data_IF_672916824741
#
_entry.id   IF_672916824741
#
_cell.length_a   1.000
_cell.length_b   1.000
_cell.length_c   1.000
_cell.angle_alpha   90.00
_cell.angle_beta   90.00
_cell.angle_gamma   90.00
#
_symmetry.space_group_name_H-M   'P 1'
#
loop_
_entity.id
_entity.type
_entity.pdbx_description
1 polymer ?
#
# COMPACT_ATOMS: atom_id res chain seq x y z
N UNK A 1 -80.87 23.36 43.95
CA UNK A 1 -79.34 22.76 44.32
C UNK A 1 -79.29 22.17 43.05
N UNK A 2 -77.81 22.63 41.97
CA UNK A 2 -77.37 22.44 40.58
C UNK A 2 -76.63 21.02 41.20
N UNK A 3 -77.22 20.06 40.39
CA UNK A 3 -75.71 19.06 40.36
C UNK A 3 -75.75 18.42 38.36
N UNK A 4 -73.81 19.07 38.54
CA UNK A 4 -73.62 19.07 37.06
C UNK A 4 -73.33 17.40 36.67
N UNK A 5 -73.53 17.42 35.65
CA UNK A 5 -73.47 15.96 35.16
C UNK A 5 -72.59 16.00 33.66
N UNK A 6 -71.20 15.52 34.48
CA UNK A 6 -70.45 15.68 33.34
C UNK A 6 -69.93 14.40 32.99
N UNK A 7 -70.24 14.00 31.39
CA UNK A 7 -69.58 13.06 30.72
C UNK A 7 -68.01 12.73 30.44
N UNK A 8 -67.53 11.75 31.20
CA UNK A 8 -66.10 11.69 30.92
C UNK A 8 -66.10 10.77 29.37
N UNK A 9 -65.30 11.53 28.59
CA UNK A 9 -64.87 11.12 27.61
C UNK A 9 -63.16 10.39 27.30
N UNK A 10 -63.47 8.95 27.66
CA UNK A 10 -62.16 8.34 27.58
C UNK A 10 -61.80 8.42 26.04
N UNK A 11 -61.11 9.16 25.93
CA UNK A 11 -60.18 9.35 24.77
C UNK A 11 -58.62 8.56 25.18
N UNK A 12 -58.59 7.29 24.53
CA UNK A 12 -57.55 6.44 24.46
C UNK A 12 -56.76 6.85 22.82
N UNK A 13 -56.03 7.78 23.26
CA UNK A 13 -55.30 8.31 21.95
C UNK A 13 -54.22 6.97 22.30
N UNK A 14 -54.34 6.08 21.21
CA UNK A 14 -53.45 5.11 21.30
C UNK A 14 -52.32 5.65 20.44
N UNK A 15 -51.25 6.91 21.21
CA UNK A 15 -49.81 7.15 20.07
C UNK A 15 -48.77 6.15 20.23
N UNK A 16 -49.28 5.51 18.83
CA UNK A 16 -48.24 4.27 18.13
C UNK A 16 -46.85 5.68 17.95
N UNK A 17 -45.85 5.76 19.39
CA UNK A 17 -44.75 6.08 18.58
C UNK A 17 -43.73 5.20 18.16
N UNK A 18 -44.14 4.88 16.71
CA UNK A 18 -42.95 3.98 15.94
C UNK A 18 -41.48 4.48 16.44
N UNK A 19 -41.03 3.51 17.01
CA UNK A 19 -39.41 4.08 17.41
C UNK A 19 -38.75 3.37 16.28
N UNK A 20 -38.90 4.40 15.19
CA UNK A 20 -37.56 4.17 13.94
C UNK A 20 -36.45 4.68 14.87
N UNK A 21 -35.86 3.42 15.40
CA UNK A 21 -33.86 3.46 15.27
C UNK A 21 -33.33 4.23 14.59
N UNK A 22 -32.54 4.90 14.64
CA UNK A 22 -32.04 5.81 13.99
C UNK A 22 -31.15 4.84 13.36
N UNK A 23 -30.79 4.99 11.98
CA UNK A 23 -29.49 3.80 10.92
C UNK A 23 -28.31 4.72 10.92
N UNK A 24 -27.32 3.47 11.27
CA UNK A 24 -25.91 3.72 11.55
C UNK A 24 -25.45 4.47 10.09
N UNK A 25 -25.10 5.46 10.41
CA UNK A 25 -24.53 6.27 9.32
C UNK A 25 -22.87 6.35 8.98
N UNK A 26 -22.47 6.01 7.91
CA UNK A 26 -20.98 5.55 7.70
C UNK A 26 -20.84 6.41 6.44
N UNK A 27 -20.00 7.18 6.66
CA UNK A 27 -18.99 8.10 5.66
C UNK A 27 -17.75 7.71 5.35
N UNK A 28 -17.28 8.44 4.23
CA UNK A 28 -15.59 7.91 3.57
C UNK A 28 -14.71 8.23 4.64
N UNK A 29 -14.78 9.27 5.91
CA UNK A 29 -13.95 9.34 6.91
C UNK A 29 -13.87 8.01 8.04
N UNK A 30 -14.41 7.30 7.97
CA UNK A 30 -14.41 5.91 8.77
C UNK A 30 -14.00 5.13 8.07
N UNK A 31 -14.27 4.89 6.49
CA UNK A 31 -13.17 4.16 6.09
C UNK A 31 -11.56 4.35 5.99
N UNK A 32 -11.07 5.88 5.92
CA UNK A 32 -9.88 6.32 5.95
C UNK A 32 -9.18 6.13 7.45
N UNK A 33 -10.16 7.07 8.29
CA UNK A 33 -10.04 5.40 9.99
C UNK A 33 -9.24 4.54 9.99
N UNK A 34 -10.32 3.28 9.58
CA UNK A 34 -9.62 2.32 9.47
C UNK A 34 -8.38 1.72 8.81
N UNK A 35 -8.22 2.19 7.43
CA UNK A 35 -6.75 2.32 6.69
C UNK A 35 -5.68 2.89 7.55
N UNK A 36 -5.78 4.30 8.24
CA UNK A 36 -4.86 4.54 9.12
C UNK A 36 -4.38 4.09 10.28
N UNK A 37 -5.43 2.76 11.05
CA UNK A 37 -4.87 1.64 12.08
C UNK A 37 -4.11 1.05 11.26
N UNK A 38 -4.90 0.28 10.57
CA UNK A 38 -4.33 -0.68 9.89
C UNK A 38 -2.66 -0.03 9.22
N UNK A 39 -2.29 1.16 9.16
CA UNK A 39 -1.01 1.38 8.76
C UNK A 39 -0.50 1.38 10.06
N UNK A 40 -0.90 1.97 11.05
CA UNK A 40 0.08 2.50 12.26
C UNK A 40 0.42 0.82 13.00
N UNK A 41 -0.49 0.00 13.04
CA UNK A 41 0.31 -1.54 13.21
C UNK A 41 1.31 -2.04 12.13
N UNK A 42 0.93 -1.58 11.28
CA UNK A 42 2.09 -1.94 9.84
C UNK A 42 3.34 -1.33 10.29
N UNK A 43 3.62 -0.07 10.50
CA UNK A 43 4.62 0.65 11.52
C UNK A 43 5.12 -0.10 12.59
N UNK A 44 4.26 -0.73 13.94
CA UNK A 44 4.62 -1.23 14.94
C UNK A 44 5.50 -2.51 14.74
N UNK A 45 4.89 -3.56 13.63
CA UNK A 45 5.06 -4.64 13.56
C UNK A 45 6.10 -4.72 11.79
N UNK A 46 6.64 -3.71 11.39
CA UNK A 46 7.68 -3.32 10.73
C UNK A 46 7.65 -4.49 9.64
N UNK A 47 6.18 -4.30 9.01
CA UNK A 47 6.28 -5.20 7.69
C UNK A 47 7.07 -4.47 6.57
N UNK A 48 7.48 -5.22 5.91
CA UNK A 48 8.25 -4.95 4.62
C UNK A 48 7.85 -4.04 3.21
N UNK A 49 8.21 -3.61 2.52
CA UNK A 49 7.25 -2.81 1.98
C UNK A 49 6.44 -3.80 0.89
N UNK A 50 6.92 -5.08 0.19
CA UNK A 50 6.07 -5.94 -0.96
C UNK A 50 5.19 -6.67 0.20
N UNK A 51 5.07 -7.03 1.65
CA UNK A 51 4.24 -7.52 2.40
C UNK A 51 3.26 -6.39 3.11
N UNK A 52 3.74 -5.23 3.22
CA UNK A 52 2.39 -4.28 3.49
C UNK A 52 1.76 -4.04 1.65
N UNK A 53 2.39 -3.76 1.33
CA UNK A 53 0.62 -3.82 -0.29
C UNK A 53 0.07 -4.60 0.22
N UNK A 54 0.58 -6.58 0.32
CA UNK A 54 -0.36 -7.62 0.42
C UNK A 54 -1.85 -7.21 1.51
N UNK A 55 -1.32 -6.57 2.34
CA UNK A 55 -1.97 -6.00 4.00
C UNK A 55 -3.08 -5.30 3.25
N UNK A 56 -2.78 -3.93 2.84
CA UNK A 56 -3.33 -3.28 2.24
C UNK A 56 -4.70 -3.95 1.14
N UNK A 57 -4.40 -4.96 0.14
CA UNK A 57 -4.71 -5.31 -1.01
C UNK A 57 -6.06 -6.31 -0.31
N UNK A 58 -6.03 -6.96 0.40
CA UNK A 58 -7.24 -7.95 0.54
C UNK A 58 -8.22 -7.37 1.58
N UNK A 59 -8.01 -6.69 2.07
CA UNK A 59 -8.92 -5.53 3.20
C UNK A 59 -10.00 -4.89 2.14
N UNK A 60 -8.88 -4.22 1.70
CA UNK A 60 -9.99 -3.55 0.58
C UNK A 60 -10.97 -4.25 -0.35
N UNK A 61 -10.09 -5.18 -0.85
CA UNK A 61 -11.23 -6.07 -2.14
C UNK A 61 -12.46 -6.76 -1.06
N UNK A 62 -11.89 -7.24 0.09
CA UNK A 62 -13.23 -7.51 0.64
C UNK A 62 -14.22 -6.13 0.87
N UNK A 63 -13.81 -5.21 0.89
CA UNK A 63 -14.36 -4.56 1.51
C UNK A 63 -15.86 -3.76 -0.43
N UNK A 64 -14.37 -3.71 -0.78
CA UNK A 64 -15.16 -3.59 -2.42
C UNK A 64 -15.97 -4.53 -2.83
N UNK A 65 -16.01 -6.23 -2.94
CA UNK A 65 -16.97 -7.14 -2.79
C UNK A 65 -18.48 -6.97 -1.97
N UNK A 66 -18.08 -6.80 -0.40
CA UNK A 66 -19.60 -6.06 -0.04
C UNK A 66 -20.00 -5.33 -0.17
N UNK A 67 -19.64 -3.87 -1.12
CA UNK A 67 -20.46 -2.70 -1.47
C UNK A 67 -21.08 -3.59 -2.87
N UNK A 68 -20.47 -4.58 -3.54
CA UNK A 68 -20.58 -4.51 -5.47
C UNK A 68 -20.97 -6.24 -5.41
N UNK A 69 -20.88 -7.04 -4.94
CA UNK A 69 -20.93 -8.71 -5.07
C UNK A 69 -22.70 -8.87 -5.55
N UNK A 70 -23.66 -7.86 -4.76
CA UNK A 70 -25.05 -7.90 -5.28
C UNK A 70 -25.29 -6.43 -5.85
N UNK A 71 -25.88 -6.25 -7.06
CA UNK A 71 -26.45 -4.80 -7.22
C UNK A 71 -25.70 -3.97 -6.87
N UNK A 72 -24.15 -3.83 -6.94
CA UNK A 72 -23.60 -2.76 -6.63
C UNK A 72 -23.38 -1.56 -7.73
N UNK A 73 -22.65 -0.22 -7.49
CA UNK A 73 -22.04 0.32 -8.24
C UNK A 73 -21.65 0.40 -9.17
N UNK A 74 -20.30 -0.25 -8.82
CA UNK A 74 -19.24 -1.10 -9.41
C UNK A 74 -19.77 -2.50 -10.24
N UNK A 75 -18.97 -2.94 -10.82
CA UNK A 75 -18.53 -4.11 -11.15
C UNK A 75 -18.10 -5.23 -10.21
N UNK A 76 -18.30 -6.32 -9.48
CA UNK A 76 -17.50 -7.05 -8.83
C UNK A 76 -16.42 -7.81 -9.50
N UNK A 77 -15.30 -7.62 -8.43
CA UNK A 77 -13.82 -8.54 -8.91
C UNK A 77 -14.04 -10.04 -9.45
N UNK A 78 -15.22 -10.52 -8.87
CA UNK A 78 -14.83 -12.10 -9.01
C UNK A 78 -14.97 -12.23 -10.44
N UNK A 79 -14.29 -13.39 -10.69
CA UNK A 79 -13.95 -13.59 -11.77
C UNK A 79 -12.71 -12.76 -12.37
N UNK A 80 -12.60 -11.72 -12.35
CA UNK A 80 -11.23 -10.55 -12.55
C UNK A 80 -10.35 -10.85 -12.19
N UNK A 81 -10.63 -10.92 -10.81
CA UNK A 81 -8.94 -11.30 -9.99
C UNK A 81 -8.46 -12.82 -10.10
N UNK A 82 -7.22 -12.77 -10.24
CA UNK A 82 -6.42 -14.90 -10.52
C UNK A 82 -7.56 -15.53 -9.53
N UNK A 83 -7.77 -16.21 -9.60
CA UNK A 83 -8.82 -17.32 -8.55
C UNK A 83 -9.63 -16.86 -7.29
N UNK A 84 -9.99 -15.79 -7.53
CA UNK A 84 -11.07 -15.17 -6.94
C UNK A 84 -12.77 -15.43 -7.41
N UNK A 85 -13.16 -16.57 -7.17
CA UNK A 85 -14.79 -16.88 -7.70
C UNK A 85 -15.94 -15.94 -7.30
N UNK A 86 -17.10 -16.02 -7.45
CA UNK A 86 -18.38 -15.55 -7.07
C UNK A 86 -18.05 -15.65 -6.07
N UNK A 87 -18.57 -15.04 -5.01
CA UNK A 87 -18.82 -15.35 -3.33
C UNK A 87 -20.23 -16.01 -3.29
N UNK A 88 -20.93 -17.34 -2.87
CA UNK A 88 -22.04 -18.21 -2.65
C UNK A 88 -22.68 -17.85 -1.88
N UNK A 89 -23.30 -18.00 -1.26
CA UNK A 89 -24.27 -18.06 0.33
C UNK A 89 -24.51 -16.98 0.56
N UNK A 90 -24.55 -15.76 0.14
CA UNK A 90 -24.48 -14.43 0.93
C UNK A 90 -26.02 -14.34 1.25
N UNK A 91 -26.04 -14.09 2.47
CA UNK A 91 -27.46 -13.60 3.41
C UNK A 91 -28.25 -12.79 2.06
N UNK A 92 -29.32 -13.60 1.84
CA UNK A 92 -30.77 -13.25 1.00
C UNK A 92 -31.75 -12.95 1.86
N UNK A 93 -31.50 -11.63 2.94
CA UNK A 93 -33.13 -10.52 2.94
C UNK A 93 -32.22 -9.62 4.18
N UNK A 94 -32.77 -8.56 3.31
CA UNK A 94 -32.99 -7.24 4.48
C UNK A 94 -32.26 -6.24 3.89
N UNK A 95 -32.72 -5.00 4.09
CA UNK A 95 -32.05 -3.66 4.00
C UNK A 95 -30.69 -3.45 4.61
N UNK A 96 -29.89 -4.11 4.14
CA UNK A 96 -28.43 -4.25 4.24
C UNK A 96 -27.71 -2.83 4.72
N UNK A 97 -27.08 -2.57 5.65
CA UNK A 97 -26.10 -1.48 5.13
C UNK A 97 -25.33 -1.74 5.18
N UNK A 98 -24.62 -1.82 3.53
CA UNK A 98 -23.43 -2.24 2.95
C UNK A 98 -22.27 -1.44 3.26
N UNK A 99 -22.12 -0.22 4.02
CA UNK A 99 -21.28 0.44 4.26
C UNK A 99 -20.92 0.44 5.66
N UNK A 100 -21.44 -0.10 6.29
CA UNK A 100 -21.10 -0.94 7.20
C UNK A 100 -20.55 -2.25 7.80
N UNK A 101 -21.39 -2.99 6.92
CA UNK A 101 -20.68 -4.18 6.59
C UNK A 101 -19.22 -4.44 5.54
N UNK A 102 -19.15 -3.06 5.19
CA UNK A 102 -17.86 -3.25 4.46
C UNK A 102 -16.52 -2.94 5.03
N UNK A 103 -16.55 -1.80 6.26
CA UNK A 103 -15.95 -1.71 7.51
C UNK A 103 -15.75 -2.61 7.77
N UNK A 104 -16.71 -3.56 8.21
CA UNK A 104 -16.45 -5.21 9.20
C UNK A 104 -16.09 -6.20 9.11
N UNK A 105 -16.16 -6.19 7.32
CA UNK A 105 -15.46 -7.01 6.45
C UNK A 105 -13.90 -6.58 6.15
N UNK A 106 -13.58 -5.37 5.91
CA UNK A 106 -12.13 -4.65 6.00
C UNK A 106 -11.63 -5.38 7.78
N UNK A 107 -11.95 -5.23 8.44
CA UNK A 107 -11.54 -5.30 9.88
C UNK A 107 -10.87 -6.83 10.13
N UNK A 108 -12.04 -7.42 9.72
CA UNK A 108 -11.76 -8.86 9.86
C UNK A 108 -10.86 -9.61 8.99
N UNK A 109 -10.99 -9.25 7.33
CA UNK A 109 -9.58 -9.61 6.64
C UNK A 109 -8.31 -8.99 7.60
N UNK A 110 -8.45 -7.45 7.65
CA UNK A 110 -7.02 -6.69 8.08
C UNK A 110 -6.15 -7.68 9.35
N UNK A 111 -6.85 -7.74 10.18
CA UNK A 111 -6.86 -8.66 11.34
C UNK A 111 -5.87 -10.06 11.43
N UNK A 112 -6.69 -10.24 10.33
CA UNK A 112 -5.36 -11.84 9.80
C UNK A 112 -4.19 -11.56 9.25
N UNK A 113 -3.86 -10.36 8.66
CA UNK A 113 -2.89 -10.27 7.95
C UNK A 113 -1.67 -9.26 8.83
N UNK A 114 -2.16 -8.95 9.54
CA UNK A 114 -0.76 -7.97 10.79
C UNK A 114 -0.39 -9.52 12.11
N UNK A 115 0.34 -9.01 12.89
CA UNK A 115 1.02 -9.73 14.00
C UNK A 115 -0.33 -9.34 14.96
N UNK A 116 -0.03 -7.72 15.87
CA UNK A 116 -0.70 -7.05 16.72
C UNK A 116 -1.64 -7.22 16.31
N UNK A 117 -2.50 -8.74 16.13
CA UNK A 117 -3.95 -8.81 15.90
C UNK A 117 -5.06 -7.88 16.94
N UNK A 118 -4.43 -8.14 18.16
CA UNK A 118 -5.05 -7.70 19.10
C UNK A 118 -5.35 -6.04 19.17
N UNK A 119 -4.91 -5.31 18.75
CA UNK A 119 -4.66 -3.61 18.19
C UNK A 119 -6.22 -3.27 17.47
N UNK A 120 -6.27 -4.03 16.72
CA UNK A 120 -7.00 -4.45 15.39
C UNK A 120 -8.45 -4.68 16.30
N UNK A 121 -8.64 -5.93 16.98
CA UNK A 121 -9.33 -6.40 17.85
C UNK A 121 -10.30 -4.99 18.79
N UNK A 122 -9.16 -4.42 19.62
CA UNK A 122 -9.33 -3.53 19.96
C UNK A 122 -10.31 -2.07 19.40
N UNK A 123 -9.93 -1.96 18.44
CA UNK A 123 -10.41 -1.11 17.51
C UNK A 123 -11.66 -1.76 17.02
N UNK A 124 -12.07 -2.65 16.37
CA UNK A 124 -13.20 -3.70 15.69
C UNK A 124 -14.10 -3.46 16.97
N UNK A 125 -13.62 -3.67 18.69
CA UNK A 125 -14.64 -4.24 19.42
C UNK A 125 -15.19 -2.46 20.12
N UNK A 126 -14.17 -2.00 19.79
CA UNK A 126 -14.83 -0.34 20.36
C UNK A 126 -16.16 -0.16 19.56
N UNK A 127 -15.57 -0.09 17.94
CA UNK A 127 -16.94 0.75 16.86
C UNK A 127 -18.21 -0.50 17.15
N UNK A 128 -17.82 -1.90 17.37
CA UNK A 128 -18.81 -3.17 17.24
C UNK A 128 -20.06 -2.31 18.76
N UNK A 129 -19.58 -1.99 19.76
CA UNK A 129 -19.78 -1.19 20.60
C UNK A 129 -20.74 -0.04 20.90
N UNK A 130 -19.61 0.81 19.96
CA UNK A 130 -20.29 2.01 19.44
C UNK A 130 -21.80 1.86 18.44
N UNK A 131 -21.45 0.93 17.63
CA UNK A 131 -23.00 0.71 16.43
C UNK A 131 -23.58 -0.07 16.83
N UNK A 132 -23.78 -0.93 17.95
CA UNK A 132 -24.74 -1.81 18.36
C UNK A 132 -25.41 -0.92 19.82
N UNK A 133 -25.00 0.14 20.01
CA UNK A 133 -25.73 1.06 20.57
C UNK A 133 -27.16 1.81 20.18
N UNK A 134 -26.60 2.32 18.84
CA UNK A 134 -27.17 3.01 17.82
C UNK A 134 -28.32 2.40 16.95
N UNK A 135 -28.50 0.96 17.12
CA UNK A 135 -29.26 -0.19 15.67
C UNK A 135 -28.53 -1.15 16.22
N UNK A 136 -28.77 -2.19 16.91
CA UNK A 136 -28.47 -3.77 17.02
C UNK A 136 -28.52 -4.20 15.83
N UNK A 137 -29.93 -4.18 15.15
CA UNK A 137 -30.73 -4.84 14.45
C UNK A 137 -30.08 -4.72 13.11
N UNK A 138 -29.71 -3.63 12.89
CA UNK A 138 -28.75 -3.28 11.62
C UNK A 138 -27.37 -3.79 11.61
N UNK A 139 -26.63 -3.61 12.60
CA UNK A 139 -25.45 -3.81 13.32
C UNK A 139 -25.28 -5.35 12.55
N UNK A 140 -26.37 -6.06 13.09
CA UNK A 140 -26.08 -7.55 13.19
C UNK A 140 -26.48 -8.27 11.88
N UNK A 141 -27.19 -7.24 11.23
CA UNK A 141 -27.40 -8.14 9.38
C UNK A 141 -26.09 -7.53 8.42
N UNK A 142 -25.99 -6.38 9.08
CA UNK A 142 -24.15 -5.72 8.41
C UNK A 142 -23.07 -6.71 8.80
N UNK A 143 -23.49 -7.29 9.92
CA UNK A 143 -22.06 -8.10 10.36
C UNK A 143 -22.21 -9.90 9.82
N UNK A 144 -23.58 -10.15 9.52
CA UNK A 144 -23.65 -11.40 9.23
C UNK A 144 -23.23 -11.03 7.59
N UNK A 145 -23.61 -10.15 7.15
CA UNK A 145 -22.97 -10.02 5.71
C UNK A 145 -21.66 -9.63 5.55
N UNK A 146 -21.27 -8.70 6.17
CA UNK A 146 -19.62 -8.61 5.65
C UNK A 146 -18.66 -9.62 6.45
N UNK A 147 -19.09 -10.46 7.49
CA UNK A 147 -18.46 -11.59 7.63
C UNK A 147 -18.70 -13.03 7.06
N UNK A 148 -19.64 -12.87 6.03
CA UNK A 148 -20.12 -14.01 4.59
C UNK A 148 -18.68 -13.42 4.02
N UNK A 149 -19.30 -12.59 3.33
CA UNK A 149 -17.94 -11.90 2.71
C UNK A 149 -16.45 -12.16 2.55
N UNK A 150 -15.80 -11.34 4.04
CA UNK A 150 -14.73 -11.56 4.40
C UNK A 150 -14.05 -13.30 4.87
N UNK A 151 -14.74 -13.69 4.96
CA UNK A 151 -14.45 -15.29 5.01
C UNK A 151 -13.80 -16.03 3.78
N UNK A 152 -15.09 -15.17 2.48
CA UNK A 152 -14.62 -16.22 1.15
C UNK A 152 -13.25 -15.35 1.17
N UNK A 153 -13.05 -14.10 0.90
CA UNK A 153 -12.06 -13.44 0.66
C UNK A 153 -10.60 -14.15 1.58
N UNK A 154 -11.05 -14.12 2.75
CA UNK A 154 -9.69 -15.26 3.70
C UNK A 154 -9.50 -16.32 2.96
N UNK A 155 -10.09 -17.44 3.12
CA UNK A 155 -10.12 -18.62 2.23
C UNK A 155 -9.29 -18.29 0.34
N UNK A 156 -9.56 -17.50 -0.03
CA UNK A 156 -9.07 -16.79 -1.38
C UNK A 156 -7.22 -16.44 -1.16
N UNK A 157 -7.58 -15.36 -0.04
CA UNK A 157 -6.22 -14.94 0.01
C UNK A 157 -5.20 -16.30 0.57
N UNK A 158 -5.64 -17.24 1.78
CA UNK A 158 -4.70 -18.03 2.30
C UNK A 158 -4.45 -19.08 1.11
N UNK A 159 -4.75 -19.33 -0.57
CA UNK A 159 -4.38 -19.78 -1.23
C UNK A 159 -3.66 -18.99 -2.19
N UNK A 160 -2.90 -17.73 -1.53
CA UNK A 160 -1.89 -16.85 -2.69
C UNK A 160 -0.24 -17.51 -2.65
N UNK A 161 -0.08 -18.71 -2.05
CA UNK A 161 1.30 -18.83 -1.73
C UNK A 161 2.22 -18.13 -0.60
N UNK A 162 1.23 -17.04 0.15
CA UNK A 162 2.67 -16.70 1.13
C UNK A 162 2.50 -17.07 2.17
N UNK A 163 1.77 -18.20 2.87
CA UNK A 163 2.23 -19.39 3.66
C UNK A 163 3.78 -20.33 3.38
N UNK A 164 3.38 -20.53 1.74
CA UNK A 164 4.08 -21.69 1.72
C UNK A 164 5.35 -21.06 1.71
N UNK A 165 5.71 -19.36 1.25
CA UNK A 165 7.05 -18.79 0.86
C UNK A 165 7.53 -18.58 2.22
N UNK A 166 7.23 -18.39 3.67
CA UNK A 166 7.93 -18.28 4.75
C UNK A 166 8.16 -19.30 5.14
N UNK A 167 8.80 -20.38 4.80
CA UNK A 167 9.59 -21.76 5.10
C UNK A 167 10.38 -21.85 3.96
N UNK A 168 10.59 -21.30 2.84
CA UNK A 168 11.06 -21.12 1.63
C UNK A 168 12.73 -20.77 2.18
N UNK A 169 13.94 -21.20 1.75
CA UNK A 169 15.22 -20.65 1.33
C UNK A 169 15.30 -19.38 1.88
N UNK A 170 16.38 -18.41 2.35
CA UNK A 170 16.37 -17.28 2.20
C UNK A 170 17.62 -16.94 1.15
N UNK A 171 18.10 -15.60 0.92
CA UNK A 171 18.51 -15.51 -0.01
C UNK A 171 20.27 -15.64 -0.21
N UNK A 172 20.64 -16.93 -0.90
CA UNK A 172 22.31 -17.29 -0.74
C UNK A 172 23.02 -15.87 -1.44
N UNK A 173 24.13 -15.50 -0.37
CA UNK A 173 24.99 -14.39 -0.67
C UNK A 173 26.37 -15.29 -1.49
N UNK A 174 26.46 -15.12 -2.46
CA UNK A 174 27.64 -15.55 -3.34
C UNK A 174 28.95 -14.34 -3.36
N UNK A 175 29.82 -14.12 -2.39
CA UNK A 175 30.75 -13.00 -2.11
C UNK A 175 31.40 -12.81 -3.44
N UNK A 176 31.76 -14.47 -4.19
CA UNK A 176 33.09 -13.87 -4.89
C UNK A 176 32.60 -13.48 -6.34
N UNK A 177 31.26 -13.30 -6.86
CA UNK A 177 30.53 -12.88 -8.18
C UNK A 177 30.92 -10.96 -7.34
N UNK A 178 31.29 -10.03 -8.13
CA UNK A 178 31.39 -8.84 -7.31
C UNK A 178 29.92 -7.75 -8.34
N UNK A 179 29.66 -8.95 -9.17
CA UNK A 179 28.22 -8.20 -9.55
C UNK A 179 26.90 -8.33 -8.76
N UNK A 180 26.88 -9.71 -8.02
CA UNK A 180 25.76 -9.65 -7.24
C UNK A 180 25.62 -8.86 -5.71
N UNK A 181 24.28 -8.81 -5.50
CA UNK A 181 24.03 -8.13 -4.25
C UNK A 181 24.68 -9.09 -2.92
N UNK A 182 25.02 -7.77 -1.99
CA UNK A 182 25.77 -8.17 -1.17
C UNK A 182 24.79 -7.67 0.29
N UNK A 183 24.96 -7.54 1.19
CA UNK A 183 23.86 -7.36 2.57
C UNK A 183 24.95 -6.02 2.85
N UNK A 184 24.48 -4.87 3.00
CA UNK A 184 25.10 -3.40 3.42
C UNK A 184 24.96 -2.95 4.66
N UNK A 185 26.09 -2.04 5.12
CA UNK A 185 26.11 -1.74 6.72
C UNK A 185 24.60 -0.72 6.87
N UNK A 186 24.52 -0.25 7.77
CA UNK A 186 25.41 -1.14 9.17
C UNK A 186 25.22 -2.20 9.65
N UNK A 187 23.61 -2.94 9.03
CA UNK A 187 22.84 -3.84 9.86
C UNK A 187 23.08 -5.54 8.94
N UNK A 188 23.77 -5.48 7.92
CA UNK A 188 23.80 -6.25 7.53
C UNK A 188 22.65 -7.10 6.92
N UNK A 189 21.97 -6.95 7.16
CA UNK A 189 20.13 -7.94 6.90
C UNK A 189 20.14 -8.85 5.61
N UNK A 190 19.69 -9.87 5.80
CA UNK A 190 19.76 -10.78 4.80
C UNK A 190 18.74 -9.54 3.42
N UNK A 191 18.60 -10.63 2.44
CA UNK A 191 17.85 -9.85 1.48
C UNK A 191 16.31 -10.12 1.73
N UNK A 192 15.66 -9.19 1.63
CA UNK A 192 14.07 -9.04 2.09
C UNK A 192 13.56 -9.47 0.65
N UNK A 193 12.54 -10.90 1.39
CA UNK A 193 11.53 -11.45 0.66
C UNK A 193 11.65 -11.67 -0.98
N UNK A 194 12.69 -13.15 -0.81
CA UNK A 194 13.41 -13.72 -2.24
C UNK A 194 12.44 -14.12 -3.05
N UNK A 195 11.62 -14.86 -2.48
CA UNK A 195 10.31 -15.33 -3.26
C UNK A 195 9.33 -14.56 -3.18
N UNK A 196 8.96 -13.36 -3.36
CA UNK A 196 7.95 -12.39 -3.46
C UNK A 196 7.65 -12.84 -4.88
N UNK A 197 8.30 -13.02 -6.16
CA UNK A 197 7.84 -13.42 -7.36
C UNK A 197 6.72 -15.13 -7.15
N UNK A 198 6.56 -15.65 -5.83
CA UNK A 198 5.61 -17.01 -6.14
C UNK A 198 4.38 -16.54 -5.59
N UNK A 199 4.19 -15.28 -4.92
CA UNK A 199 2.89 -15.15 -4.82
C UNK A 199 2.43 -14.72 -5.67
N UNK A 200 0.51 -14.88 -5.50
CA UNK A 200 -0.09 -15.35 -6.77
C UNK A 200 -0.55 -13.99 -6.97
N UNK A 201 -0.24 -13.44 -8.49
CA UNK A 201 -1.00 -11.78 -8.49
C UNK A 201 -1.81 -12.03 -8.95
N UNK A 202 -2.64 -10.71 -8.56
CA UNK A 202 -4.46 -10.30 -8.85
C UNK A 202 -4.56 -10.11 -9.90
N UNK A 203 -3.99 -9.51 -10.96
CA UNK A 203 -4.26 -9.28 -12.65
C UNK A 203 -3.07 -9.88 -13.51
N UNK A 204 -2.00 -9.69 -13.05
CA UNK A 204 -0.66 -10.19 -14.12
C UNK A 204 -0.94 -11.77 -14.12
N UNK A 205 -0.91 -12.81 -15.42
CA UNK A 205 -0.77 -13.23 -16.11
C UNK A 205 0.22 -14.24 -15.63
N UNK A 206 1.66 -13.65 -15.05
CA UNK A 206 2.65 -14.40 -13.93
C UNK A 206 2.95 -13.15 -13.78
N UNK A 207 4.11 -13.07 -12.83
CA UNK A 207 5.19 -12.55 -11.98
C UNK A 207 6.21 -11.90 -13.14
N UNK A 208 6.41 -12.39 -13.64
CA UNK A 208 7.66 -12.03 -15.00
C UNK A 208 6.52 -11.14 -16.29
N UNK A 209 5.20 -10.82 -15.92
CA UNK A 209 4.86 -10.43 -17.44
C UNK A 209 5.43 -8.87 -17.87
N UNK A 210 5.61 -8.50 -16.84
CA UNK A 210 6.08 -7.20 -17.06
C UNK A 210 8.04 -6.80 -17.07
N UNK A 211 8.68 -8.21 -16.91
CA UNK A 211 10.23 -8.08 -17.22
C UNK A 211 10.51 -6.96 -18.06
N UNK A 212 11.36 -6.10 -17.32
CA UNK A 212 12.25 -5.02 -18.07
C UNK A 212 13.14 -5.61 -18.68
N UNK A 213 13.67 -4.44 -19.81
CA UNK A 213 15.32 -4.94 -19.96
C UNK A 213 16.27 -5.28 -19.01
N UNK A 214 17.40 -5.87 -19.63
CA UNK A 214 18.38 -6.55 -18.40
C UNK A 214 18.92 -4.96 -17.93
N UNK A 215 19.67 -4.72 -16.69
CA UNK A 215 20.55 -3.96 -16.36
C UNK A 215 21.86 -3.69 -17.13
N UNK A 216 22.41 -2.62 -17.28
CA UNK A 216 23.74 -2.20 -17.92
C UNK A 216 24.53 -3.84 -17.33
N UNK A 217 25.31 -4.48 -18.41
CA UNK A 217 26.67 -5.37 -18.15
C UNK A 217 27.13 -4.76 -17.21
N UNK A 218 27.51 -5.52 -15.98
CA UNK A 218 28.66 -5.73 -14.89
C UNK A 218 30.18 -5.29 -15.70
N UNK A 219 30.86 -4.10 -15.92
CA UNK A 219 31.96 -4.48 -15.60
C UNK A 219 32.42 -2.66 -15.08
N UNK A 220 33.76 -2.88 -14.17
CA UNK A 220 34.63 -1.56 -13.55
C UNK A 220 35.31 -0.88 -14.47
N UNK A 221 35.39 -1.32 -16.00
CA UNK A 221 36.67 -1.22 -16.93
C UNK A 221 36.01 0.27 -17.31
N UNK A 222 36.60 1.33 -17.31
CA UNK A 222 36.52 2.61 -17.58
C UNK A 222 35.80 3.05 -18.75
N UNK A 223 34.74 3.74 -19.39
CA UNK A 223 33.77 3.67 -20.26
C UNK A 223 32.44 2.63 -20.29
N UNK A 224 32.67 1.91 -20.18
CA UNK A 224 31.78 0.21 -19.82
C UNK A 224 30.43 1.66 -19.01
N UNK A 225 29.65 1.03 -19.78
CA UNK A 225 28.06 1.54 -19.54
C UNK A 225 27.64 1.61 -18.29
N UNK A 226 28.23 0.29 -17.64
CA UNK A 226 28.14 0.39 -15.83
C UNK A 226 28.86 1.15 -14.85
N UNK A 227 29.96 0.95 -15.43
CA UNK A 227 30.89 2.06 -14.60
C UNK A 227 30.52 3.21 -14.90
N UNK A 228 30.11 4.03 -16.60
CA UNK A 228 29.15 5.63 -16.12
C UNK A 228 28.52 5.16 -15.32
N UNK A 229 27.50 4.89 -14.81
CA UNK A 229 26.40 5.01 -13.62
C UNK A 229 26.85 4.60 -12.46
N UNK A 230 27.82 4.28 -12.09
CA UNK A 230 28.53 4.23 -10.73
C UNK A 230 28.98 5.53 -10.71
N UNK A 231 29.50 5.93 -11.80
CA UNK A 231 30.49 7.72 -11.35
C UNK A 231 29.93 8.71 -11.30
N UNK A 232 28.32 8.33 -12.37
CA UNK A 232 27.68 9.34 -12.27
C UNK A 232 26.64 9.65 -11.16
N UNK A 233 26.71 8.49 -10.22
CA UNK A 233 25.84 8.49 -9.01
C UNK A 233 27.09 9.24 -8.26
N UNK A 234 28.27 8.63 -7.80
CA UNK A 234 29.34 9.01 -7.15
C UNK A 234 29.71 10.61 -7.25
N UNK A 235 29.41 11.27 -8.75
CA UNK A 235 29.90 12.68 -8.90
C UNK A 235 28.55 13.49 -8.37
N UNK A 236 27.66 12.64 -8.31
CA UNK A 236 26.24 13.70 -8.33
C UNK A 236 25.92 13.70 -6.53
N UNK A 237 26.21 12.54 -6.26
CA UNK A 237 25.62 12.53 -4.46
C UNK A 237 26.84 13.64 -4.55
N UNK A 238 27.99 13.38 -4.87
CA UNK A 238 29.22 14.00 -3.86
C UNK A 238 28.87 15.92 -4.08
N UNK A 239 28.22 16.08 -5.48
CA UNK A 239 28.16 17.47 -5.26
C UNK A 239 26.61 18.10 -4.52
N UNK A 240 25.71 16.67 -4.30
CA UNK A 240 24.88 17.30 -3.36
C UNK A 240 25.14 17.53 -1.96
N UNK A 241 26.09 17.05 -1.22
CA UNK A 241 26.81 16.85 0.01
C UNK A 241 27.26 18.54 -0.44
N UNK A 242 28.05 18.70 -1.12
CA UNK A 242 28.82 20.15 -1.12
C UNK A 242 27.61 21.48 -1.16
N UNK A 243 26.72 21.17 -1.93
CA UNK A 243 25.57 21.94 -1.63
C UNK A 243 24.82 22.06 -0.47
N UNK A 244 25.37 21.05 0.59
CA UNK A 244 24.96 21.29 1.98
C UNK A 244 23.40 20.25 2.34
N UNK A 245 23.24 20.20 3.88
CA UNK A 245 22.25 19.42 3.95
C UNK A 245 20.38 19.65 3.62
N UNK A 246 20.80 20.85 3.55
CA UNK A 246 19.45 22.00 3.09
C UNK A 246 19.40 21.62 1.48
N UNK A 247 19.70 21.25 0.75
CA UNK A 247 19.50 21.37 -0.59
C UNK A 247 18.31 20.82 -0.91
N UNK A 248 17.54 21.04 -2.05
CA UNK A 248 16.37 20.25 -2.42
C UNK A 248 16.84 19.16 -2.77
N UNK A 249 17.55 18.07 -3.21
CA UNK A 249 17.56 17.30 -3.59
C UNK A 249 18.06 16.03 -2.40
N UNK A 250 18.27 16.72 -1.07
CA UNK A 250 18.33 16.02 -0.18
C UNK A 250 16.75 15.83 0.49
N UNK A 251 16.06 16.86 0.74
CA UNK A 251 15.04 17.33 1.05
C UNK A 251 14.11 16.17 -0.14
N UNK A 252 14.20 15.78 -1.32
CA UNK A 252 13.31 15.13 -1.77
C UNK A 252 14.07 13.68 -1.59
N UNK A 253 15.12 13.33 -1.13
CA UNK A 253 15.81 11.83 -1.27
C UNK A 253 15.21 11.48 0.33
N UNK A 254 15.17 12.59 1.33
CA UNK A 254 14.62 12.46 2.40
C UNK A 254 13.08 12.21 2.86
N UNK A 255 12.22 12.94 1.43
CA UNK A 255 10.75 12.89 2.01
C UNK A 255 10.44 11.48 1.31
N UNK A 256 10.90 10.69 0.42
CA UNK A 256 10.86 9.57 -0.29
C UNK A 256 11.74 8.59 0.15
N UNK A 257 12.25 8.40 1.49
CA UNK A 257 13.01 7.22 1.69
C UNK A 257 12.16 6.32 2.27
N UNK A 258 10.94 6.25 2.61
CA UNK A 258 10.03 5.03 2.81
C UNK A 258 10.50 4.10 3.11
N UNK A 259 11.30 4.35 3.90
CA UNK A 259 12.20 2.75 4.37
C UNK A 259 12.36 2.03 5.98
N UNK A 260 11.35 1.18 6.33
CA UNK A 260 11.25 0.86 7.42
C UNK A 260 12.58 0.37 8.49
N UNK A 261 13.68 0.40 7.92
CA UNK A 261 14.59 -0.75 8.03
C UNK A 261 15.88 0.28 8.66
N UNK A 262 15.58 1.49 8.61
CA UNK A 262 16.83 2.75 8.77
C UNK A 262 17.09 2.45 10.19
N UNK A 263 18.26 1.87 10.41
CA UNK A 263 18.60 2.14 11.90
C UNK A 263 19.75 3.12 12.22
N UNK A 264 19.16 3.94 13.17
CA UNK A 264 19.86 4.67 14.12
C UNK A 264 21.01 4.50 15.17
N UNK A 265 22.27 3.92 15.10
CA UNK A 265 22.68 3.48 16.20
C UNK A 265 23.81 5.04 16.69
N UNK A 266 23.39 4.85 18.38
CA UNK A 266 24.03 5.68 19.30
C UNK A 266 24.36 5.01 20.54
N UNK A 267 25.97 4.95 20.40
CA UNK A 267 26.59 3.99 21.34
C UNK A 267 26.32 2.90 21.22
N UNK A 268 25.61 2.12 22.03
CA UNK A 268 25.34 0.65 22.31
C UNK A 268 23.68 0.56 21.63
N UNK A 269 23.09 1.88 22.14
CA UNK A 269 21.79 1.56 21.66
C UNK A 269 21.29 1.43 19.99
N UNK A 270 20.65 0.56 19.34
CA UNK A 270 20.12 0.62 18.14
C UNK A 270 18.54 1.20 18.00
N UNK A 271 18.05 2.08 17.65
CA UNK A 271 16.61 2.40 17.13
C UNK A 271 16.15 2.49 15.80
N UNK A 272 15.36 2.02 15.46
CA UNK A 272 15.09 1.74 14.23
C UNK A 272 14.11 3.36 14.43
N UNK A 273 14.16 3.87 13.16
CA UNK A 273 13.20 5.12 12.83
C UNK A 273 11.86 4.43 11.89
N UNK A 274 10.94 5.08 13.08
CA UNK A 274 9.37 4.68 12.18
C UNK A 274 8.78 5.52 11.34
N UNK A 275 9.24 4.55 10.04
CA UNK A 275 8.74 5.56 8.28
C UNK A 275 7.75 4.45 8.17
N UNK A 276 6.73 4.68 7.20
CA UNK A 276 5.82 4.49 5.64
C UNK A 276 6.80 3.48 5.09
N UNK A 277 5.80 2.45 4.43
CA UNK A 277 6.34 1.85 3.29
C UNK A 277 6.29 2.60 1.96
N UNK A 278 6.67 2.50 1.41
CA UNK A 278 6.33 3.49 -0.46
C UNK A 278 4.76 3.18 -0.62
N UNK A 279 4.25 1.40 -0.52
CA UNK A 279 2.78 1.58 -0.87
C UNK A 279 2.17 2.29 0.37
N UNK A 280 2.63 2.32 1.53
CA UNK A 280 1.35 3.09 2.81
C UNK A 280 1.49 4.58 1.87
N UNK A 281 2.58 5.00 1.92
CA UNK A 281 2.33 6.35 1.09
C UNK A 281 1.85 6.99 -0.13
N UNK A 282 1.54 5.74 -1.18
CA UNK A 282 0.52 5.89 -2.02
C UNK A 282 -0.78 6.09 -1.81
N UNK A 283 -0.73 5.04 -0.84
CA UNK A 283 -2.56 4.74 -0.21
C UNK A 283 -2.71 6.34 0.64
N UNK A 284 -1.90 6.46 1.23
CA UNK A 284 -2.10 8.03 1.49
C UNK A 284 -2.11 8.73 0.74
N UNK A 285 -1.56 8.66 -0.63
CA UNK A 285 -1.97 10.05 -1.38
C UNK A 285 -3.24 9.72 -2.06
N UNK A 286 -3.73 8.20 -1.83
CA UNK A 286 -5.31 7.86 -2.49
C UNK A 286 -6.48 8.68 -2.03
N UNK A 287 -6.07 8.62 -0.32
CA UNK A 287 -6.46 9.23 0.97
C UNK A 287 -6.77 10.76 0.61
N UNK A 288 -6.04 11.44 0.26
CA UNK A 288 -5.42 13.09 -0.23
C UNK A 288 -6.25 13.01 -1.21
N UNK A 289 -6.58 12.20 -2.87
CA UNK A 289 -7.33 12.53 -3.59
C UNK A 289 -9.09 12.39 -3.12
N UNK A 290 -9.03 11.27 -2.64
CA UNK A 290 -10.51 11.07 -2.39
C UNK A 290 -11.28 12.29 -1.54
N UNK A 291 -10.44 12.65 -0.28
CA UNK A 291 -11.17 14.00 0.70
C UNK A 291 -10.88 15.54 -0.11
N UNK A 292 -10.07 15.39 -1.06
CA UNK A 292 -9.80 16.53 -2.15
C UNK A 292 -10.90 16.51 -3.15
N UNK A 293 -11.37 15.50 -3.86
CA UNK A 293 -12.52 15.11 -4.69
C UNK A 293 -13.41 15.08 -3.83
N UNK A 294 -13.79 15.03 -2.70
CA UNK A 294 -15.72 14.88 -1.77
C UNK A 294 -15.62 13.01 -2.57
N UNK A 295 -15.12 12.41 -2.76
CA UNK A 295 -15.21 11.20 -2.90
C UNK A 295 -16.37 10.59 -1.81
N UNK A 296 -17.64 10.17 -2.19
CA UNK A 296 -18.42 8.95 -1.61
C UNK A 296 -18.12 8.01 -1.00
N UNK A 297 -18.32 7.56 -0.43
CA UNK A 297 -17.75 5.93 0.53
C UNK A 297 -17.49 4.51 -0.53
N UNK A 298 -18.36 4.77 -1.52
CA UNK A 298 -18.40 3.75 -2.46
C UNK A 298 -16.71 4.01 -3.34
N UNK A 299 -17.02 5.50 -3.72
CA UNK A 299 -15.68 6.17 -4.85
C UNK A 299 -14.75 6.06 -4.53
N UNK A 300 -14.74 6.12 -2.87
CA UNK A 300 -13.44 6.27 -2.15
C UNK A 300 -12.44 4.73 -1.85
N UNK A 301 -13.76 3.49 -1.69
CA UNK A 301 -13.53 2.23 -1.40
C UNK A 301 -13.21 1.64 -3.01
N UNK A 302 -13.95 2.39 -4.01
CA UNK A 302 -12.87 1.99 -5.00
C UNK A 302 -11.43 2.21 -5.57
N UNK A 303 -11.30 3.39 -4.79
CA UNK A 303 -9.87 4.02 -5.25
C UNK A 303 -9.00 3.45 -4.35
N UNK A 304 -9.14 3.26 -3.23
CA UNK A 304 -8.47 2.05 -2.41
C UNK A 304 -7.67 1.01 -3.11
N UNK A 305 -9.18 0.27 -3.45
CA UNK A 305 -8.93 -1.02 -3.73
C UNK A 305 -8.32 -1.01 -5.33
N UNK A 306 -8.60 -0.31 -6.30
CA UNK A 306 -7.76 -0.02 -7.36
C UNK A 306 -6.23 -0.06 -7.44
N UNK A 307 -5.81 0.98 -5.94
CA UNK A 307 -4.66 1.19 -6.22
C UNK A 307 -3.84 0.28 -5.19
N UNK A 308 -4.25 -0.13 -4.06
CA UNK A 308 -3.65 -0.91 -3.74
C UNK A 308 -3.40 -2.64 -4.44
N UNK A 309 -4.39 -3.06 -5.00
CA UNK A 309 -4.46 -3.87 -6.14
C UNK A 309 -2.90 -3.62 -6.89
N UNK A 310 -2.91 -2.20 -8.59
CA UNK A 310 -1.66 -2.09 -8.79
C UNK A 310 -0.47 -1.99 -7.67
N UNK A 311 -0.39 -1.99 -6.42
CA UNK A 311 0.82 -1.80 -6.16
C UNK A 311 1.00 -3.21 -5.75
N UNK A 312 0.16 -3.98 -5.24
CA UNK A 312 0.99 -5.78 -4.91
C UNK A 312 1.41 -5.90 -6.00
N UNK A 313 0.43 -6.42 -7.30
CA UNK A 313 0.93 -6.19 -9.05
C UNK A 313 2.50 -5.78 -9.19
N UNK A 314 2.51 -4.67 -8.65
CA UNK A 314 4.11 -3.61 -9.06
C UNK A 314 5.43 -4.06 -7.88
N UNK A 315 4.85 -4.58 -6.60
CA UNK A 315 5.62 -5.23 -5.98
C UNK A 315 6.07 -6.76 -6.20
N UNK A 316 5.33 -7.58 -6.92
CA UNK A 316 5.26 -8.63 -7.14
C UNK A 316 6.48 -8.88 -8.80
N UNK A 317 6.27 -7.79 -9.34
CA UNK A 317 6.86 -7.62 -10.90
C UNK A 317 8.22 -6.98 -10.35
N UNK A 318 8.31 -6.13 -9.54
CA UNK A 318 9.54 -5.56 -9.21
C UNK A 318 10.38 -6.79 -8.73
N UNK A 319 9.96 -7.46 -7.40
CA UNK A 319 11.11 -8.46 -7.21
C UNK A 319 10.76 -9.56 -7.51
N UNK A 320 10.20 -9.92 -8.29
CA UNK A 320 10.79 -10.83 -9.96
C UNK A 320 11.72 -10.62 -10.40
N UNK A 321 12.42 -9.16 -10.85
CA UNK A 321 13.26 -8.18 -11.37
C UNK A 321 14.44 -8.93 -10.64
N UNK A 322 14.63 -8.13 -9.24
CA UNK A 322 15.56 -7.83 -8.45
C UNK A 322 16.20 -9.12 -8.05
N UNK A 323 15.36 -10.57 -7.93
CA UNK A 323 16.09 -11.38 -7.55
C UNK A 323 16.18 -12.15 -8.88
N UNK A 324 16.13 -11.87 -10.01
CA UNK A 324 16.40 -12.30 -11.21
C UNK A 324 18.48 -11.75 -11.73
N UNK A 325 17.99 -10.34 -11.50
CA UNK A 325 19.15 -10.25 -11.72
C UNK A 325 20.34 -9.68 -10.93
N UNK A 326 19.67 -9.52 -9.49
CA UNK A 326 20.74 -10.31 -8.24
C UNK A 326 21.44 -8.68 -7.97
N UNK A 327 21.52 -7.86 -8.57
CA UNK A 327 22.43 -6.80 -8.91
C UNK A 327 23.12 -5.92 -7.96
N UNK A 328 24.15 -6.12 -7.74
CA UNK A 328 24.87 -5.25 -6.68
C UNK A 328 24.91 -3.50 -6.15
N UNK A 329 24.68 -3.18 -5.51
CA UNK A 329 24.22 -1.77 -5.12
C UNK A 329 25.60 -0.85 -5.19
N UNK A 330 25.25 0.64 -5.05
CA UNK A 330 26.40 1.65 -5.68
C UNK A 330 27.33 1.61 -4.13
N UNK A 331 26.65 1.90 -2.97
CA UNK A 331 27.83 1.71 -1.89
C UNK A 331 28.79 1.05 -1.80
N UNK A 332 28.62 -0.70 -1.77
CA UNK A 332 29.70 -1.19 -2.16
C UNK A 332 30.51 -1.59 -3.20
N UNK A 333 30.29 -1.08 -4.24
CA UNK A 333 31.38 -0.74 -5.48
C UNK A 333 32.41 0.35 -5.29
N UNK A 334 31.45 1.29 -4.86
CA UNK A 334 32.16 2.83 -4.51
C UNK A 334 33.06 2.78 -3.42
N UNK A 335 32.77 1.52 -2.31
CA UNK A 335 33.79 1.45 -1.17
C UNK A 335 34.32 0.95 -1.37
N UNK A 336 34.62 -0.39 -2.04
CA UNK A 336 35.91 -1.15 -2.34
C UNK A 336 36.80 -0.65 -3.49
N UNK A 337 35.78 0.39 -4.47
CA UNK A 337 36.74 0.36 -5.73
C UNK A 337 37.55 1.97 -5.81
N UNK A 338 36.51 2.73 -5.45
CA UNK A 338 36.38 4.33 -5.97
C UNK A 338 36.88 4.69 -4.55
N UNK A 339 35.72 4.90 -3.68
CA UNK A 339 36.78 6.11 -2.07
C UNK A 339 35.76 4.92 -0.98
N UNK A 340 36.50 4.88 -0.34
CA UNK A 340 35.93 4.08 0.50
C UNK A 340 35.72 4.48 2.11
N UNK A 341 35.61 5.96 2.09
CA UNK A 341 34.75 7.07 2.47
C UNK A 341 33.84 7.61 2.20
N UNK A 342 32.75 7.01 1.08
CA UNK A 342 31.87 7.83 0.59
C UNK A 342 30.37 6.71 1.81
N UNK A 343 29.63 7.60 1.73
CA UNK A 343 28.41 7.10 2.02
C UNK A 343 27.09 6.88 1.26
N UNK A 344 26.28 6.68 0.93
CA UNK A 344 24.97 6.98 0.24
C UNK A 344 24.09 7.88 1.50
N UNK A 345 23.24 8.77 0.61
CA UNK A 345 22.67 9.77 1.38
C UNK A 345 21.65 9.09 2.09
N UNK A 346 20.88 8.28 1.57
CA UNK A 346 20.23 7.28 2.40
C UNK A 346 20.95 5.90 2.89
N UNK A 347 20.04 5.68 4.19
CA UNK A 347 20.69 4.39 4.26
C UNK A 347 20.24 2.82 3.10
N UNK A 348 21.37 2.09 2.53
CA UNK A 348 20.22 0.98 1.49
C UNK A 348 19.98 0.42 2.27
N UNK A 349 18.67 0.12 1.43
CA UNK A 349 17.78 -1.05 1.72
C UNK A 349 18.11 -2.36 1.69
N UNK A 350 17.82 -3.31 2.49
CA UNK A 350 18.30 -4.28 2.41
C UNK A 350 17.45 -5.42 1.24
N UNK A 351 17.56 -4.94 0.08
CA UNK A 351 17.54 -5.89 -1.00
C UNK A 351 18.35 -5.95 -2.26
N UNK A 352 18.16 -6.90 -3.54
CA UNK A 352 18.95 -6.55 -4.66
C UNK A 352 18.52 -4.96 -5.10
N UNK A 353 19.82 -4.64 -6.28
CA UNK A 353 19.48 -3.09 -6.50
C UNK A 353 18.25 -2.74 -8.13
N UNK A 354 18.20 -4.01 -8.90
CA UNK A 354 17.62 -3.59 -9.99
C UNK A 354 15.93 -4.50 -10.39
N UNK A 355 14.84 -4.22 -10.64
CA UNK A 355 14.72 -2.40 -10.56
C UNK A 355 14.44 -1.51 -9.35
N UNK A 356 14.62 -0.21 -9.70
CA UNK A 356 13.83 0.37 -8.13
C UNK A 356 12.21 0.00 -7.80
N UNK A 357 12.14 -0.35 -6.59
CA UNK A 357 10.81 -0.60 -6.44
C UNK A 357 9.81 0.94 -5.73
N UNK A 358 10.61 1.65 -5.38
CA UNK A 358 10.05 2.89 -5.43
C UNK A 358 9.44 3.12 -6.86
N UNK A 359 10.41 2.86 -8.03
CA UNK A 359 9.85 3.74 -9.47
C UNK A 359 8.57 2.67 -10.01
N UNK A 360 8.81 1.57 -9.64
CA UNK A 360 7.83 0.34 -10.01
C UNK A 360 6.41 0.83 -9.60
N UNK A 361 6.02 0.80 -7.94
CA UNK A 361 5.11 1.06 -7.09
C UNK A 361 4.70 2.43 -7.68
N UNK A 362 5.51 3.64 -7.74
CA UNK A 362 5.16 5.02 -7.92
C UNK A 362 4.47 5.30 -9.28
N UNK A 363 5.24 4.12 -10.35
CA UNK A 363 4.48 4.05 -11.96
C UNK A 363 3.35 3.82 -11.62
N UNK A 364 2.80 2.63 -11.18
CA UNK A 364 1.95 1.76 -11.21
C UNK A 364 0.67 2.90 -10.31
N UNK A 365 0.97 3.06 -9.36
CA UNK A 365 0.06 3.71 -8.45
C UNK A 365 -0.68 5.12 -8.82
N UNK A 366 0.21 5.59 -9.63
CA UNK A 366 0.12 6.99 -10.49
C UNK A 366 -0.81 6.89 -11.47
N UNK A 367 -0.69 6.08 -12.48
CA UNK A 367 -1.54 5.71 -13.50
C UNK A 367 -2.56 5.12 -13.22
N UNK A 368 -2.96 4.41 -12.29
CA UNK A 368 -4.22 4.17 -11.47
C UNK A 368 -5.08 5.12 -10.99
N UNK A 369 -4.41 6.10 -10.39
CA UNK A 369 -5.04 7.35 -9.44
C UNK A 369 -4.91 8.25 -10.67
N UNK A 370 -4.59 8.52 -11.70
CA UNK A 370 -4.18 9.32 -12.88
C UNK A 370 -5.38 8.90 -13.57
N UNK A 371 -5.88 8.03 -13.68
CA UNK A 371 -7.47 6.77 -14.34
C UNK A 371 -8.54 7.29 -13.55
N UNK A 372 -8.39 7.50 -12.23
CA UNK A 372 -9.50 7.29 -11.43
C UNK A 372 -10.10 9.19 -11.30
N UNK A 373 -8.82 9.71 -11.01
CA UNK A 373 -9.10 11.88 -10.37
C UNK A 373 -8.86 12.35 -11.62
N UNK A 374 -7.95 11.94 -12.35
CA UNK A 374 -7.54 12.64 -13.66
C UNK A 374 -6.19 13.09 -13.96
N UNK A 375 -5.74 13.77 -15.14
CA UNK A 375 -3.91 13.92 -15.09
C UNK A 375 -3.46 14.84 -14.49
N UNK A 376 -4.05 16.32 -14.54
CA UNK A 376 -3.82 17.35 -13.79
C UNK A 376 -4.23 17.48 -12.25
N UNK A 377 -4.31 15.97 -11.81
CA UNK A 377 -4.76 16.32 -10.58
C UNK A 377 -3.83 16.92 -9.57
N UNK A 378 -4.24 18.32 -9.14
CA UNK A 378 -2.83 19.15 -7.91
C UNK A 378 -3.67 18.21 -6.41
N UNK A 379 -1.96 18.05 -5.89
CA UNK A 379 -2.56 17.55 -4.15
C UNK A 379 -1.44 18.57 -3.54
N UNK A 380 -1.86 18.72 -2.55
CA UNK A 380 -0.86 18.73 -1.19
C UNK A 380 -0.75 17.02 -0.40
N UNK A 381 0.78 16.71 -0.61
CA UNK A 381 1.14 15.33 0.21
C UNK A 381 1.77 15.87 1.34
N UNK A 382 0.70 15.12 2.40
CA UNK A 382 0.73 15.28 3.97
C UNK A 382 0.81 14.48 4.50
N UNK A 383 1.89 12.88 3.46
CA UNK A 383 1.45 11.95 4.21
C UNK A 383 2.70 11.55 5.32
N UNK A 384 3.78 12.31 5.00
CA UNK A 384 4.98 11.88 5.92
C UNK A 384 5.24 13.56 6.83
N UNK A 385 4.02 14.23 6.87
CA UNK A 385 3.94 15.13 8.12
C UNK A 385 3.66 14.22 9.78
N UNK A 386 3.45 12.95 9.87
CA UNK A 386 3.48 13.07 10.94
C UNK A 386 4.83 12.39 11.57
N UNK A 387 5.60 11.43 10.08
CA UNK A 387 6.73 11.38 10.52
C UNK A 387 7.76 12.72 10.76
N UNK A 388 7.71 13.99 10.47
CA UNK A 388 8.34 15.28 11.32
C UNK A 388 9.00 15.42 9.58
N UNK A 389 8.49 15.41 8.31
CA UNK A 389 8.36 15.81 6.90
C UNK A 389 7.95 16.80 6.43
N UNK A 390 7.78 17.78 5.69
CA UNK A 390 7.14 19.08 5.30
C UNK A 390 6.39 18.59 3.94
N UNK A 391 5.24 19.19 4.38
CA UNK A 391 4.33 19.07 2.89
C UNK A 391 4.84 19.07 1.80
N UNK A 392 4.84 18.31 0.20
CA UNK A 392 4.86 18.55 -0.79
C UNK A 392 4.18 18.90 -1.66
N UNK A 393 3.87 19.73 -2.66
CA UNK A 393 2.89 19.95 -3.49
C UNK A 393 3.09 19.60 -4.89
N UNK A 394 2.58 18.35 -5.69
CA UNK A 394 2.52 18.50 -6.58
C UNK A 394 1.26 18.54 -7.59
N UNK A 395 1.44 18.71 -9.00
CA UNK A 395 0.92 19.33 -10.39
C UNK A 395 0.16 17.61 -10.54
N UNK A 396 0.21 16.86 -10.52
CA UNK A 396 -0.40 15.24 -10.84
C UNK A 396 0.21 14.35 -10.49
N UNK A 397 -0.39 13.20 -10.59
CA UNK A 397 -0.02 11.61 -9.79
C UNK A 397 1.35 11.81 -10.87
N UNK A 398 1.64 12.01 -11.93
CA UNK A 398 3.24 11.38 -12.35
C UNK A 398 3.51 12.34 -12.10
N UNK A 399 3.85 13.43 -11.96
CA UNK A 399 5.39 14.33 -11.42
C UNK A 399 5.16 13.84 -9.91
N UNK A 400 4.32 13.82 -9.03
CA UNK A 400 4.89 12.71 -7.50
C UNK A 400 5.66 11.47 -7.69
N UNK A 401 5.27 10.70 -8.47
CA UNK A 401 5.84 9.51 -9.00
C UNK A 401 7.15 9.50 -9.73
N UNK A 402 7.50 10.63 -10.59
CA UNK A 402 8.61 11.07 -11.15
C UNK A 402 9.27 11.67 -10.32
N UNK A 403 9.38 11.92 -9.35
CA UNK A 403 10.10 12.64 -8.01
C UNK A 403 10.12 11.64 -7.34
N UNK A 404 9.25 10.61 -6.84
CA UNK A 404 9.89 9.24 -6.01
C UNK A 404 10.77 8.51 -6.63
N UNK A 405 10.85 8.40 -7.99
CA UNK A 405 11.91 7.52 -8.89
C UNK A 405 13.01 8.27 -8.63
N UNK A 406 13.11 9.52 -9.10
CA UNK A 406 14.31 10.27 -8.98
C UNK A 406 15.16 10.44 -7.75
N UNK A 407 14.35 10.29 -6.91
CA UNK A 407 14.59 10.53 -5.50
C UNK A 407 15.98 9.68 -4.98
N UNK A 408 15.75 8.24 -5.64
CA UNK A 408 16.36 7.92 -5.41
C UNK A 408 17.81 7.71 -5.62
N UNK A 409 17.92 8.59 -7.14
CA UNK A 409 19.11 8.64 -7.44
C UNK A 409 20.21 9.65 -6.49
N UNK A 410 19.48 10.65 -6.16
CA UNK A 410 19.44 11.41 -5.41
C UNK A 410 20.01 11.31 -3.76
N UNK A 411 19.55 10.03 -3.62
CA UNK A 411 19.83 8.97 -2.26
C UNK A 411 21.11 8.42 -2.69
N UNK A 412 21.53 8.50 -3.56
CA UNK A 412 22.91 7.30 -3.79
C UNK A 412 22.69 5.92 -3.96
N UNK A 413 21.58 5.37 -3.88
CA UNK A 413 21.18 4.16 -3.77
C UNK A 413 20.70 3.18 -4.70
N UNK A 414 20.25 3.83 -6.06
CA UNK A 414 19.99 3.38 -7.18
C UNK A 414 20.56 3.97 -8.33
N UNK A 415 20.87 3.02 -9.52
CA UNK A 415 21.60 3.67 -10.80
C UNK A 415 20.42 3.81 -11.81
N UNK A 416 20.93 4.93 -12.56
CA UNK A 416 20.22 5.43 -13.60
C UNK A 416 19.13 4.59 -14.22
N UNK A 417 19.33 3.43 -14.51
CA UNK A 417 18.74 2.09 -15.02
C UNK A 417 18.18 1.74 -14.62
N UNK A 418 17.71 1.37 -13.20
CA UNK A 418 16.98 1.00 -12.25
C UNK A 418 15.97 1.61 -12.15
N UNK A 419 16.29 3.25 -11.88
CA UNK A 419 15.02 4.46 -11.97
C UNK A 419 14.29 4.70 -13.07
N UNK A 420 15.04 5.07 -13.95
CA UNK A 420 14.05 4.77 -15.39
C UNK A 420 13.04 3.61 -15.78
N UNK A 421 14.21 2.30 -15.82
CA UNK A 421 13.59 1.10 -16.10
C UNK A 421 12.42 0.53 -15.08
N UNK A 422 12.50 0.97 -13.99
CA UNK A 422 11.54 0.85 -12.77
C UNK A 422 10.23 1.44 -12.96
N UNK A 423 10.49 2.81 -13.44
CA UNK A 423 9.42 3.65 -13.53
C UNK A 423 8.53 3.14 -14.99
N UNK A 424 9.60 3.49 -16.15
CA UNK A 424 8.67 2.40 -16.96
C UNK A 424 8.32 1.25 -16.96
N UNK A 425 8.20 0.45 -15.91
CA UNK A 425 8.01 -0.67 -15.70
C UNK A 425 6.68 -0.78 -15.09
N UNK A 426 6.38 0.23 -13.96
CA UNK A 426 5.40 0.94 -13.46
C UNK A 426 4.61 1.16 -14.46
N UNK A 427 4.56 2.12 -14.83
CA UNK A 427 3.88 2.81 -16.05
C UNK A 427 3.38 1.56 -16.43
N UNK A 428 3.87 0.87 -17.25
CA UNK A 428 2.98 -0.55 -18.10
C UNK A 428 1.92 -0.92 -17.56
N UNK A 429 2.79 -1.46 -16.12
CA UNK A 429 1.71 -2.36 -15.35
C UNK A 429 0.53 -1.65 -14.93
N UNK A 430 -0.10 -0.36 -14.43
CA UNK A 430 -0.60 0.41 -13.79
C UNK A 430 -1.30 0.97 -15.17
N UNK A 431 -0.93 0.71 -16.75
CA UNK A 431 -1.87 0.49 -17.76
C UNK A 431 -2.49 -0.38 -18.06
N UNK A 432 -1.95 -1.61 -17.48
CA UNK A 432 -2.25 -2.82 -17.87
C UNK A 432 -3.62 -3.48 -16.83
N UNK A 433 -3.50 -2.77 -15.35
CA UNK A 433 -4.26 -2.97 -14.87
C UNK A 433 -5.54 -2.02 -15.03
N UNK A 434 -5.23 -0.77 -15.66
CA UNK A 434 -6.58 -0.12 -16.06
C UNK A 434 -7.25 -0.05 -16.86
N UNK A 435 -6.56 -1.61 -17.62
CA UNK A 435 -7.64 -2.00 -19.08
C UNK A 435 -7.86 -2.68 -19.04
N UNK A 436 -7.28 -4.12 -17.52
CA UNK A 436 -7.75 -5.57 -17.66
C UNK A 436 -8.72 -5.65 -16.84
N UNK A 437 -9.14 -4.59 -15.83
CA UNK A 437 -10.17 -4.76 -14.38
C UNK A 437 -10.91 -3.80 -14.67
N UNK A 438 -12.59 -4.04 -15.33
CA UNK A 438 -13.82 -3.47 -15.52
C UNK A 438 -14.31 -3.54 -13.80
N UNK A 439 -14.21 -2.08 -13.59
CA UNK A 439 -15.37 -1.29 -12.75
C UNK A 439 -16.46 -1.00 -12.94
N UNK A 440 -16.71 -0.69 -13.86
CA UNK A 440 -17.90 0.86 -14.72
C UNK A 440 -18.49 -0.28 -15.25
N UNK A 441 -19.97 -0.68 -14.71
CA UNK A 441 -21.40 -1.10 -15.82
C UNK A 441 -21.24 -0.92 -17.04
#
# INVERSE_FOLDING_TARGET
MRFFKIPIFLLTLFLWISCQKESIKIESKDYHFLVDEVTEVMIHDIFSPPVASRIYAYPNIAAYEVLNAENGKYQSLTNQLNGLKTIENLPKNQEINKPLAALIAYLDVAKELVFSKEELIAVKDSLNIHWKSINKKEFLAAEKYGLAVSSHIIDWMKKDNYIETRTMPNFNVHSDDPSRWQPTPPAYMNGIEPNWNKIRPFVLDSAAQFKPIPPPTFSLEKGSDFYKEVMDLYEMTNNIRKNGDTSKEVAIAQFWDCNPYVSVNKGHFMFASKKITPGAHWIGICKIATKKSNSDFEKTVFAYTKTSIAIMDGFISCWDEKYRSNLIRPETLINKYIDNTWTPLLQTPPFPEYTSGHSVVSGAASEVLTNIFGDNFSFEDTTELQFGLPVRNFTSFRNAAKEAAISRLYGGIHYNSAVKNGLSQGILLGKFVNEKLDFIK
#
